data_IF_540050612372
#
_entry.id   IF_540050612372
#
_cell.length_a   1.000
_cell.length_b   1.000
_cell.length_c   1.000
_cell.angle_alpha   90.00
_cell.angle_beta   90.00
_cell.angle_gamma   90.00
#
_symmetry.space_group_name_H-M   'P 1'
#
loop_
_entity.id
_entity.type
_entity.pdbx_description
1 polymer ?
#
# COMPACT_ATOMS: atom_id res chain seq x y z
N UNK A 1 -22.49 -15.97 10.17
CA UNK A 1 -22.76 -15.08 11.42
C UNK A 1 -21.68 -13.75 10.69
N UNK A 2 -22.08 -12.79 10.32
CA UNK A 2 -21.20 -11.06 9.94
C UNK A 2 -20.94 -11.27 11.38
N UNK A 3 -19.15 -11.53 11.15
CA UNK A 3 -18.70 -10.54 12.35
C UNK A 3 -18.80 -9.43 12.62
N UNK A 4 -18.98 -8.98 13.72
CA UNK A 4 -19.53 -7.43 14.09
C UNK A 4 -18.27 -6.46 13.64
N UNK A 5 -17.84 -5.74 12.41
CA UNK A 5 -17.42 -5.11 12.29
C UNK A 5 -17.78 -3.57 12.23
N UNK A 6 -17.39 -2.47 12.77
CA UNK A 6 -17.87 -1.00 13.33
C UNK A 6 -16.79 -0.17 12.48
N UNK A 7 -17.36 1.05 12.36
CA UNK A 7 -16.76 2.55 11.75
C UNK A 7 -16.59 3.63 12.87
N UNK A 8 -15.46 3.37 13.54
CA UNK A 8 -15.78 4.13 14.50
C UNK A 8 -15.31 5.88 14.18
N UNK A 9 -16.12 6.88 13.66
CA UNK A 9 -15.76 8.12 13.86
C UNK A 9 -15.29 9.06 14.43
N UNK A 10 -14.74 9.90 13.99
CA UNK A 10 -14.02 11.07 15.06
C UNK A 10 -14.73 11.67 16.10
N UNK A 11 -15.89 11.99 16.17
CA UNK A 11 -16.94 12.22 16.90
C UNK A 11 -17.13 10.84 18.34
N UNK A 12 -16.60 10.16 18.11
CA UNK A 12 -16.62 8.74 18.81
C UNK A 12 -18.19 8.05 18.63
N UNK A 13 -18.90 8.02 17.60
CA UNK A 13 -20.09 7.59 17.15
C UNK A 13 -19.06 6.16 16.17
N UNK A 14 -19.89 4.95 16.85
CA UNK A 14 -19.62 3.55 16.36
C UNK A 14 -20.92 3.73 15.10
N UNK A 15 -20.46 2.79 14.11
CA UNK A 15 -21.54 2.44 13.39
C UNK A 15 -21.34 0.90 12.66
N UNK A 16 -22.51 0.38 13.06
CA UNK A 16 -21.88 -1.66 12.71
C UNK A 16 -21.67 -1.40 11.30
N UNK A 17 -21.25 -2.68 10.73
CA UNK A 17 -21.37 -2.78 9.28
C UNK A 17 -22.29 -3.97 8.87
N UNK A 18 -23.06 -3.42 7.66
CA UNK A 18 -23.45 -4.61 7.24
C UNK A 18 -22.29 -5.44 5.96
N UNK A 19 -23.08 -6.60 5.44
CA UNK A 19 -21.80 -7.26 4.37
C UNK A 19 -21.80 -6.31 2.94
N UNK A 20 -22.41 -5.15 3.31
CA UNK A 20 -21.75 -3.80 2.08
C UNK A 20 -22.40 -2.88 2.59
N UNK A 21 -21.05 -1.48 2.90
CA UNK A 21 -21.75 -0.45 3.16
C UNK A 21 -21.69 0.18 1.96
N UNK A 22 -22.50 0.95 1.04
CA UNK A 22 -21.90 2.50 0.23
C UNK A 22 -21.99 3.44 1.35
N UNK A 23 -20.56 4.50 0.40
CA UNK A 23 -20.30 5.66 1.27
C UNK A 23 -20.63 6.66 0.29
N UNK A 24 -21.08 7.86 0.64
CA UNK A 24 -20.99 8.66 0.01
C UNK A 24 -21.78 10.33 0.48
N UNK A 25 -22.07 11.03 -0.33
CA UNK A 25 -22.78 12.07 0.40
C UNK A 25 -24.35 12.46 0.03
N UNK A 26 -24.29 11.44 -0.84
CA UNK A 26 -26.53 11.14 -1.88
C UNK A 26 -26.87 10.44 -0.47
N UNK A 27 -28.16 10.63 -0.59
CA UNK A 27 -28.88 9.50 0.59
C UNK A 27 -29.29 8.93 0.42
N UNK A 28 -28.81 8.23 -0.71
CA UNK A 28 -28.91 6.87 -1.37
C UNK A 28 -27.98 5.84 -1.11
N UNK A 29 -26.60 6.32 -0.20
CA UNK A 29 -26.22 5.51 0.36
C UNK A 29 -26.56 5.27 1.76
N UNK A 30 -25.85 4.11 2.15
CA UNK A 30 -26.24 3.38 3.49
C UNK A 30 -25.41 4.54 4.28
N UNK A 31 -23.97 4.70 4.45
CA UNK A 31 -23.42 5.95 5.10
C UNK A 31 -23.15 7.35 4.24
N UNK A 32 -24.26 8.17 4.94
CA UNK A 32 -24.53 9.14 4.17
C UNK A 32 -23.49 10.33 5.34
N UNK A 33 -22.49 11.01 4.08
CA UNK A 33 -21.41 11.97 5.39
C UNK A 33 -21.89 13.18 4.37
N UNK A 34 -22.49 14.25 4.97
CA UNK A 34 -23.32 15.21 4.49
C UNK A 34 -21.91 16.19 4.08
N UNK A 35 -21.14 16.38 3.65
CA UNK A 35 -19.78 17.04 3.61
C UNK A 35 -19.55 17.13 1.92
N UNK A 36 -18.90 18.36 1.88
CA UNK A 36 -18.94 19.23 0.39
C UNK A 36 -17.23 18.43 -0.48
N UNK A 37 -16.62 17.30 0.53
CA UNK A 37 -15.65 16.90 0.06
C UNK A 37 -15.61 15.62 -0.19
N UNK A 38 -16.84 15.06 0.02
CA UNK A 38 -17.83 13.46 -0.23
C UNK A 38 -17.97 13.47 -1.81
N UNK A 39 -18.12 12.48 -2.36
CA UNK A 39 -18.56 12.63 -3.87
C UNK A 39 -20.31 11.90 -3.30
N UNK A 40 -21.17 11.62 -4.74
CA UNK A 40 -22.33 11.33 -4.01
C UNK A 40 -22.51 9.82 -4.17
N UNK A 41 -21.39 9.34 -4.65
CA UNK A 41 -20.60 7.68 -4.39
C UNK A 41 -19.72 7.84 -4.57
N UNK A 42 -18.72 7.93 -2.99
CA UNK A 42 -17.59 8.01 -2.95
C UNK A 42 -16.57 6.71 -2.64
N UNK A 43 -17.50 5.75 -1.72
CA UNK A 43 -16.32 4.60 -2.09
C UNK A 43 -17.12 3.48 -1.12
N UNK A 44 -17.09 2.57 -0.98
CA UNK A 44 -17.86 1.29 -0.57
C UNK A 44 -17.10 0.07 -0.12
N UNK A 45 -17.38 -0.04 0.79
CA UNK A 45 -16.96 -1.08 2.04
C UNK A 45 -17.80 -2.36 1.74
N UNK A 46 -17.12 -4.11 1.92
CA UNK A 46 -17.53 -4.98 1.48
C UNK A 46 -16.82 -5.43 2.19
N UNK A 47 -17.47 -6.66 2.82
CA UNK A 47 -17.26 -8.46 2.89
C UNK A 47 -17.18 -9.51 2.29
N UNK A 48 -16.53 -9.97 1.62
CA UNK A 48 -16.49 -11.35 0.99
C UNK A 48 -15.74 -11.68 1.77
N UNK A 49 -16.20 -13.47 2.02
CA UNK A 49 -15.39 -14.89 2.49
C UNK A 49 -15.00 -13.96 3.72
N UNK A 50 -15.79 -13.38 4.48
CA UNK A 50 -15.12 -12.87 5.99
C UNK A 50 -14.27 -11.97 6.14
N UNK A 51 -14.05 -11.37 4.81
CA UNK A 51 -13.14 -10.28 4.50
C UNK A 51 -12.93 -8.65 3.97
N UNK A 52 -13.07 -8.14 4.73
CA UNK A 52 -13.27 -6.26 4.15
C UNK A 52 -12.50 -5.95 3.91
N UNK A 53 -12.95 -5.32 2.65
CA UNK A 53 -12.31 -4.76 1.34
C UNK A 53 -13.07 -2.98 1.51
N UNK A 54 -11.84 -1.83 1.39
CA UNK A 54 -12.97 -0.54 0.05
C UNK A 54 -12.26 -0.79 -0.69
N UNK A 55 -13.38 -0.27 -1.88
CA UNK A 55 -13.46 0.55 -2.65
C UNK A 55 -13.82 1.90 -3.41
N UNK A 56 -12.75 2.26 -4.09
CA UNK A 56 -12.97 3.88 -4.49
C UNK A 56 -14.07 4.11 -5.41
N UNK A 57 -14.75 4.91 -5.72
CA UNK A 57 -15.62 4.67 -6.83
C UNK A 57 -15.02 5.93 -7.84
N UNK A 58 -14.28 6.24 -7.88
CA UNK A 58 -14.04 7.44 -8.46
C UNK A 58 -14.51 8.84 -8.13
N UNK A 59 -13.95 8.69 -6.79
CA UNK A 59 -14.07 10.01 -5.93
C UNK A 59 -13.24 11.39 -6.41
N UNK A 60 -13.66 12.30 -6.27
CA UNK A 60 -12.96 13.54 -6.65
C UNK A 60 -11.83 13.90 -5.73
N UNK A 61 -12.02 13.72 -4.15
CA UNK A 61 -11.25 13.89 -3.60
C UNK A 61 -9.87 12.86 -3.27
N UNK A 62 -10.56 11.54 -3.36
CA UNK A 62 -10.48 10.37 -3.36
C UNK A 62 -10.49 9.80 -1.85
N UNK A 63 -10.81 7.91 -1.37
CA UNK A 63 -10.29 7.93 -0.19
C UNK A 63 -8.97 7.32 0.30
N UNK A 64 -7.95 7.61 1.33
CA UNK A 64 -6.99 7.41 1.90
C UNK A 64 -7.52 6.28 2.77
N UNK A 65 -7.10 5.38 3.13
CA UNK A 65 -6.37 3.92 3.51
C UNK A 65 -4.90 4.48 4.03
N UNK A 66 -5.24 4.36 5.56
CA UNK A 66 -3.62 4.88 6.46
C UNK A 66 -2.60 5.78 6.04
N UNK A 67 -3.46 6.95 5.38
CA UNK A 67 -2.48 8.23 4.44
C UNK A 67 -2.26 8.09 3.18
N UNK A 68 -2.56 6.36 2.16
CA UNK A 68 -2.23 6.34 1.27
C UNK A 68 -3.66 6.15 0.19
N UNK A 69 -3.46 6.87 -1.20
CA UNK A 69 -4.92 6.60 -1.09
C UNK A 69 -5.16 5.38 -1.98
N UNK A 70 -6.66 5.11 -2.24
CA UNK A 70 -7.13 4.03 -2.71
C UNK A 70 -7.03 4.51 -4.36
N UNK A 71 -6.48 3.52 -5.05
CA UNK A 71 -6.64 3.69 -6.58
C UNK A 71 -8.13 3.15 -6.88
N UNK A 72 -8.91 4.63 -7.72
CA UNK A 72 -10.20 4.02 -8.08
C UNK A 72 -10.34 2.89 -8.74
N UNK A 73 -11.66 2.32 -8.47
CA UNK A 73 -11.56 0.90 -8.55
C UNK A 73 -10.98 -0.19 -8.39
N UNK A 74 -10.15 -0.22 -7.19
CA UNK A 74 -9.05 -0.93 -6.55
C UNK A 74 -9.68 -1.51 -4.95
N UNK A 75 -10.01 -2.76 -5.26
CA UNK A 75 -10.64 -3.16 -3.85
C UNK A 75 -9.11 -3.52 -2.95
N UNK A 76 -8.96 -2.87 -1.74
CA UNK A 76 -8.03 -2.91 -0.52
C UNK A 76 -8.75 -3.63 0.42
N UNK A 77 -7.74 -4.88 1.04
CA UNK A 77 -8.27 -5.12 2.42
C UNK A 77 -7.81 -4.25 3.58
N UNK A 78 -9.40 -4.13 4.24
CA UNK A 78 -9.49 -3.32 5.75
C UNK A 78 -8.98 -4.73 6.74
N UNK A 79 -8.14 -4.09 7.69
CA UNK A 79 -8.14 -4.32 8.74
C UNK A 79 -7.89 -3.67 10.35
N UNK A 80 -8.49 -4.53 11.11
CA UNK A 80 -8.23 -3.72 12.66
C UNK A 80 -8.14 -3.12 12.35
N UNK A 81 -8.23 -1.49 13.26
CA UNK A 81 -7.56 -0.01 12.93
C UNK A 81 -7.18 0.50 12.13
N UNK A 82 -7.62 -0.49 11.22
CA UNK A 82 -7.62 0.71 9.92
C UNK A 82 -8.22 2.54 9.78
N UNK A 83 -7.11 2.80 9.46
CA UNK A 83 -8.03 4.96 8.98
C UNK A 83 -8.30 4.80 7.99
N UNK A 84 -9.50 5.09 7.77
CA UNK A 84 -10.01 5.75 6.21
C UNK A 84 -10.34 7.23 7.04
N UNK A 85 -9.95 7.79 5.08
CA UNK A 85 -10.39 9.07 5.20
C UNK A 85 -11.10 9.21 4.09
N UNK A 86 -11.89 9.85 3.75
CA UNK A 86 -13.01 10.52 2.52
C UNK A 86 -13.02 11.88 2.80
N UNK A 87 -12.66 12.55 1.88
CA UNK A 87 -12.15 13.90 2.23
C UNK A 87 -11.80 14.50 3.29
N UNK A 88 -12.65 15.10 3.95
CA UNK A 88 -12.51 15.95 5.37
C UNK A 88 -12.97 14.74 6.51
N UNK A 89 -13.95 13.65 6.10
CA UNK A 89 -14.33 12.33 7.29
C UNK A 89 -13.20 11.76 7.40
N UNK A 90 -12.62 11.61 8.71
CA UNK A 90 -11.85 10.26 8.99
C UNK A 90 -12.49 9.16 10.28
N UNK A 91 -12.66 8.15 9.91
CA UNK A 91 -13.07 7.21 10.52
C UNK A 91 -12.06 5.90 10.86
N UNK A 92 -12.16 5.20 11.83
CA UNK A 92 -11.48 4.02 11.72
C UNK A 92 -12.22 2.54 12.29
N UNK A 93 -12.02 1.93 11.16
CA UNK A 93 -12.47 0.54 10.58
C UNK A 93 -12.14 -0.45 12.31
N UNK A 94 -13.49 -1.19 12.82
CA UNK A 94 -13.11 -2.20 13.95
C UNK A 94 -13.80 -3.60 13.81
N UNK A 95 -12.78 -4.20 14.18
CA UNK A 95 -13.60 -5.73 14.21
C UNK A 95 -12.94 -6.62 15.21
N UNK A 96 -14.20 -7.01 16.36
CA UNK A 96 -14.02 -7.69 17.24
C UNK A 96 -12.73 -8.94 17.04
N UNK A 97 -12.17 -8.81 17.81
CA UNK A 97 -11.15 -9.40 17.29
C UNK A 97 -11.07 -11.56 17.71
N UNK A 98 -12.75 -11.71 17.71
CA UNK A 98 -13.53 -12.86 17.27
C UNK A 98 -13.63 -13.55 15.99
N UNK A 99 -12.72 -12.65 14.80
CA UNK A 99 -13.29 -13.23 13.26
C UNK A 99 -11.40 -13.38 13.48
N UNK A 100 -11.04 -13.55 14.68
CA UNK A 100 -9.26 -13.53 13.97
C UNK A 100 -8.82 -14.78 15.47
N UNK A 101 -9.29 -15.79 15.11
CA UNK A 101 -8.92 -17.38 15.57
C UNK A 101 -9.68 -18.11 14.82
N UNK A 102 -9.04 -19.76 14.90
CA UNK A 102 -7.47 -20.06 14.33
C UNK A 102 -7.90 -21.24 13.22
N UNK A 103 -8.25 -20.91 11.75
CA UNK A 103 -7.79 -21.82 10.88
C UNK A 103 -6.07 -21.99 10.54
N UNK A 104 -5.64 -22.46 11.44
CA UNK A 104 -4.28 -23.14 10.84
C UNK A 104 -4.39 -24.27 10.45
N UNK A 105 -5.14 -24.09 9.26
CA UNK A 105 -4.55 -25.32 7.98
C UNK A 105 -4.58 -24.62 6.61
N UNK A 106 -4.25 -23.38 6.98
CA UNK A 106 -3.85 -22.29 5.53
C UNK A 106 -2.62 -21.93 5.72
N UNK A 107 -1.83 -22.67 5.61
CA UNK A 107 0.10 -22.35 5.57
C UNK A 107 -0.19 -20.76 4.83
N UNK A 108 0.94 -20.17 6.24
CA UNK A 108 1.32 -18.68 6.61
C UNK A 108 1.32 -18.33 4.97
N UNK A 109 -0.11 -17.24 5.56
CA UNK A 109 0.11 -16.45 4.16
C UNK A 109 1.32 -15.93 3.49
N UNK A 110 1.74 -16.51 2.73
CA UNK A 110 2.91 -15.83 1.84
C UNK A 110 2.54 -14.45 1.26
N UNK A 111 2.70 -13.59 1.85
CA UNK A 111 2.95 -12.34 0.77
C UNK A 111 3.00 -12.67 -0.43
N UNK A 112 2.11 -11.90 -1.08
CA UNK A 112 2.06 -12.14 -2.80
C UNK A 112 4.02 -11.54 -3.11
N UNK A 113 4.66 -12.47 -3.04
CA UNK A 113 6.12 -11.97 -3.24
C UNK A 113 5.98 -11.39 -4.47
N UNK A 114 5.33 -10.56 -4.93
CA UNK A 114 4.08 -10.24 -5.92
C UNK A 114 3.77 -9.15 -6.38
N UNK A 115 3.91 -8.00 -5.68
CA UNK A 115 3.93 -6.58 -6.26
C UNK A 115 5.34 -6.02 -6.52
N UNK A 116 5.66 -6.62 -8.10
CA UNK A 116 7.18 -6.41 -8.53
C UNK A 116 7.05 -4.76 -8.16
N UNK A 117 8.43 -4.43 -7.96
CA UNK A 117 8.94 -2.88 -7.83
C UNK A 117 8.12 -2.45 -9.06
N UNK A 118 7.53 -0.83 -8.86
CA UNK A 118 7.41 -0.50 -10.41
C UNK A 118 8.23 -0.04 -11.33
N UNK A 119 7.74 0.12 -12.55
CA UNK A 119 8.87 -0.10 -13.74
C UNK A 119 10.28 0.39 -13.60
N UNK A 120 10.08 1.85 -13.23
CA UNK A 120 10.98 2.68 -12.62
C UNK A 120 11.76 1.92 -11.39
N UNK A 121 11.20 1.42 -10.23
CA UNK A 121 11.72 0.70 -9.10
C UNK A 121 12.67 -0.68 -9.54
N UNK A 122 11.81 -0.81 -10.07
CA UNK A 122 13.09 -2.39 -11.02
C UNK A 122 14.21 -2.03 -11.45
N UNK A 123 13.74 -0.97 -12.83
CA UNK A 123 15.01 -0.26 -13.30
C UNK A 123 16.22 0.54 -12.61
N UNK A 124 15.79 0.88 -11.54
CA UNK A 124 16.53 1.55 -10.75
C UNK A 124 17.50 0.34 -10.12
N UNK A 125 16.72 -0.15 -9.18
CA UNK A 125 17.47 -1.58 -8.58
C UNK A 125 18.42 -2.36 -9.66
N UNK A 126 17.97 -2.73 -10.83
CA UNK A 126 18.38 -3.67 -11.48
C UNK A 126 20.01 -2.64 -12.49
N UNK A 127 20.00 -1.54 -12.66
CA UNK A 127 20.81 -0.69 -12.81
C UNK A 127 22.01 -0.31 -11.62
N UNK A 128 21.69 -0.41 -10.59
CA UNK A 128 22.24 -0.50 -9.15
C UNK A 128 22.94 -1.89 -9.37
N UNK A 129 22.32 -3.11 -9.30
CA UNK A 129 22.69 -4.42 -9.63
C UNK A 129 23.89 -4.93 -10.60
N UNK A 130 23.77 -3.98 -12.05
CA UNK A 130 24.20 -4.23 -13.17
C UNK A 130 25.80 -4.39 -13.14
N UNK A 131 26.42 -3.66 -12.26
CA UNK A 131 28.21 -4.48 -12.49
C UNK A 131 28.14 -5.10 -11.67
N UNK A 132 27.23 -6.08 -10.20
CA UNK A 132 26.97 -7.23 -9.87
C UNK A 132 26.75 -8.58 -10.91
N UNK A 133 25.57 -8.36 -11.72
CA UNK A 133 25.59 -9.40 -12.12
C UNK A 133 26.11 -9.87 -13.51
N UNK A 134 26.85 -8.58 -13.89
CA UNK A 134 28.52 -8.61 -15.10
C UNK A 134 29.09 -9.35 -13.92
N UNK A 135 29.51 -10.00 -13.29
CA UNK A 135 30.64 -10.85 -11.91
C UNK A 135 31.05 -9.78 -11.64
N UNK A 136 31.07 -8.54 -11.32
CA UNK A 136 31.84 -7.79 -10.39
C UNK A 136 31.41 -7.81 -8.80
N UNK A 137 32.00 -7.22 -7.66
CA UNK A 137 31.40 -6.89 -6.75
C UNK A 137 30.91 -5.81 -6.09
N UNK A 138 29.68 -6.03 -5.04
CA UNK A 138 28.67 -5.39 -4.29
C UNK A 138 29.54 -4.12 -3.60
N UNK A 139 31.00 -4.05 -3.88
CA UNK A 139 31.22 -2.86 -2.92
C UNK A 139 32.01 -1.62 -4.09
N UNK A 140 31.47 -1.82 -5.37
CA UNK A 140 31.45 -0.32 -6.66
C UNK A 140 30.09 -0.38 -7.00
N UNK A 141 29.39 0.01 -6.38
CA UNK A 141 27.65 -0.01 -6.87
C UNK A 141 27.83 1.13 -7.46
N UNK A 142 27.38 1.88 -8.30
CA UNK A 142 27.17 3.14 -9.10
C UNK A 142 26.55 4.26 -8.05
N UNK A 143 26.91 5.64 -8.57
CA UNK A 143 26.25 6.80 -7.75
C UNK A 143 24.75 6.87 -8.15
N UNK A 144 24.12 7.83 -7.62
CA UNK A 144 22.64 7.64 -7.67
C UNK A 144 22.45 9.01 -9.57
N UNK A 145 23.56 9.66 -9.47
CA UNK A 145 23.95 10.32 -10.94
C UNK A 145 24.30 9.35 -12.48
N UNK A 146 25.09 8.74 -12.06
CA UNK A 146 25.37 7.49 -12.68
C UNK A 146 23.97 6.49 -13.07
N UNK A 147 23.27 5.71 -12.11
CA UNK A 147 21.88 5.65 -12.67
C UNK A 147 21.22 6.07 -13.13
N UNK A 148 20.95 7.41 -13.11
CA UNK A 148 20.26 8.29 -14.02
C UNK A 148 20.54 9.28 -14.68
N UNK A 149 21.95 8.42 -15.29
CA UNK A 149 22.13 8.93 -16.45
C UNK A 149 22.01 7.33 -17.74
N UNK A 150 21.95 6.70 -16.72
CA UNK A 150 21.78 5.44 -17.31
C UNK A 150 20.33 5.14 -17.37
N UNK A 151 19.51 6.02 -17.31
CA UNK A 151 17.85 5.63 -17.01
C UNK A 151 17.61 6.92 -17.96
N UNK A 152 18.49 7.46 -18.88
CA UNK A 152 18.32 8.46 -19.89
C UNK A 152 17.61 9.71 -19.33
N UNK A 153 17.55 10.20 -17.94
CA UNK A 153 17.49 11.25 -17.47
C UNK A 153 18.15 11.84 -16.41
N UNK A 154 19.23 12.34 -17.31
CA UNK A 154 20.45 13.39 -16.83
C UNK A 154 19.75 14.17 -15.70
N UNK A 155 19.96 14.29 -14.75
CA UNK A 155 19.82 15.39 -13.42
C UNK A 155 18.38 15.33 -12.38
N UNK A 156 17.94 13.45 -13.16
CA UNK A 156 16.82 13.74 -11.88
C UNK A 156 17.51 12.39 -11.18
N UNK A 157 18.26 12.92 -10.83
CA UNK A 157 19.20 12.29 -9.10
C UNK A 157 18.00 11.93 -8.05
N UNK A 158 17.17 12.95 -7.54
CA UNK A 158 16.17 12.97 -6.87
C UNK A 158 14.94 12.00 -6.90
N UNK A 159 14.90 11.37 -8.63
CA UNK A 159 13.89 10.56 -9.00
C UNK A 159 14.60 8.92 -8.20
N UNK A 160 15.69 8.74 -8.67
CA UNK A 160 16.40 7.40 -8.47
C UNK A 160 16.39 7.54 -6.47
N UNK A 161 17.03 8.20 -5.89
CA UNK A 161 16.76 8.49 -4.95
C UNK A 161 15.03 8.68 -3.90
N UNK A 162 14.85 8.42 -4.38
CA UNK A 162 12.94 8.35 -4.34
C UNK A 162 12.66 6.59 -4.64
N UNK A 163 12.89 6.22 -5.60
CA UNK A 163 12.42 4.85 -6.21
C UNK A 163 13.73 3.99 -5.52
N UNK A 164 15.12 4.57 -5.27
CA UNK A 164 15.69 3.56 -3.53
C UNK A 164 15.04 3.15 -2.49
N UNK A 165 14.79 4.46 -2.15
CA UNK A 165 14.12 4.53 -0.89
C UNK A 165 12.67 3.58 -0.80
N UNK A 166 12.03 3.48 -1.56
CA UNK A 166 10.78 3.04 -1.79
C UNK A 166 11.05 1.23 -1.62
N UNK A 167 12.28 0.88 -2.51
CA UNK A 167 13.16 -0.11 -2.95
C UNK A 167 13.75 -0.76 -1.39
N UNK A 168 14.06 -0.01 -0.45
CA UNK A 168 14.88 -0.27 1.22
C UNK A 168 13.48 -0.45 1.27
N UNK A 169 12.57 0.48 1.54
CA UNK A 169 11.12 -0.49 2.56
C UNK A 169 10.45 -1.27 1.78
N UNK A 170 10.76 -1.58 0.63
CA UNK A 170 10.29 -2.96 0.43
C UNK A 170 11.08 -4.14 0.89
N UNK A 171 12.51 -3.80 0.60
CA UNK A 171 13.43 -4.93 1.16
C UNK A 171 13.88 -5.36 2.65
N UNK A 172 13.07 -4.16 3.77
CA UNK A 172 13.28 -4.37 5.30
C UNK A 172 14.76 -3.68 5.62
N UNK A 173 15.33 -2.86 4.69
CA UNK A 173 16.99 -2.85 4.90
C UNK A 173 16.82 -0.89 5.30
N UNK A 174 15.90 -0.39 5.28
CA UNK A 174 15.94 1.26 5.78
C UNK A 174 16.68 1.13 6.53
N UNK A 175 16.68 0.45 7.51
CA UNK A 175 17.36 0.90 9.20
C UNK A 175 18.93 0.64 8.61
N UNK A 176 19.65 0.43 7.48
CA UNK A 176 21.38 0.26 7.54
C UNK A 176 22.39 1.22 6.93
N UNK A 177 23.08 1.34 7.38
CA UNK A 177 24.18 2.27 6.79
C UNK A 177 23.98 2.48 5.36
N UNK A 178 24.62 3.73 4.70
CA UNK A 178 23.99 3.98 3.32
C UNK A 178 24.80 3.02 2.47
N UNK A 179 25.73 2.61 2.91
CA UNK A 179 26.53 1.48 1.60
C UNK A 179 26.15 0.29 2.17
N UNK A 180 25.78 -0.19 3.37
CA UNK A 180 25.01 -1.49 3.67
C UNK A 180 23.81 -1.73 3.01
N UNK A 181 22.73 -0.77 3.48
CA UNK A 181 21.34 -1.01 2.79
C UNK A 181 21.41 -1.36 1.11
N UNK A 182 22.50 -0.87 0.27
CA UNK A 182 22.66 -1.06 -0.99
C UNK A 182 23.10 -2.13 -0.97
N UNK A 183 24.12 -3.04 -0.55
CA UNK A 183 24.47 -4.35 -0.56
C UNK A 183 23.22 -4.99 -0.70
N UNK A 184 22.38 -4.55 0.64
CA UNK A 184 21.81 -5.91 1.40
C UNK A 184 20.52 -5.97 0.18
N UNK A 185 20.09 -4.31 -0.25
CA UNK A 185 19.19 -4.74 -1.52
C UNK A 185 19.25 -5.30 -2.56
N UNK A 186 20.61 -5.24 -3.08
CA UNK A 186 21.34 -6.23 -4.28
C UNK A 186 20.84 -7.56 -3.96
N UNK A 187 20.89 -8.24 -2.95
CA UNK A 187 21.46 -9.40 -2.56
C UNK A 187 19.50 -9.62 -2.31
N UNK A 188 19.14 -9.35 -1.84
CA UNK A 188 17.31 -9.26 -1.46
C UNK A 188 16.73 -9.10 -2.57
N UNK A 189 17.29 -8.10 -3.67
CA UNK A 189 16.42 -8.39 -4.77
C UNK A 189 17.01 -9.65 -5.70
N UNK A 190 18.00 -10.15 -5.40
CA UNK A 190 18.14 -11.60 -6.54
C UNK A 190 17.42 -12.63 -5.99
N UNK A 191 17.94 -13.15 -4.48
CA UNK A 191 16.91 -13.50 -3.57
C UNK A 191 15.48 -13.78 -3.58
N UNK A 192 14.44 -12.66 -4.07
CA UNK A 192 13.53 -12.40 -4.48
C UNK A 192 12.89 -12.48 -5.72
N UNK A 193 13.72 -12.28 -6.64
CA UNK A 193 13.65 -12.78 -8.16
C UNK A 193 13.08 -11.33 -8.72
N UNK A 194 14.07 -10.46 -8.23
CA UNK A 194 13.42 -8.73 -8.81
C UNK A 194 14.16 -8.46 -9.82
N UNK A 195 15.95 -9.30 -9.73
CA UNK A 195 16.90 -9.02 -11.01
C UNK A 195 17.54 -10.35 -11.06
#
# INVERSE_FOLDING_TARGET
MTGGASLIFSDGLERPLASELSVGRDPANDLVLVTKTVSREHARIVCEDGRWYVEDRGSFNGTLLNGQRVPPGTRLPLRHADRLQLGSQTMVFSQPAEADDPDRTETAQELPVGRPLSPLQLQVVRLLAEPWLEGGTLDQLPSNEEIAAKLGTPGAAGTVKAALRRAYAKAGVSNLPAHAKRRALCRIARERGWI
#
